data_IF_826000815166
#
_entry.id   IF_826000815166
#
_cell.length_a   1.000
_cell.length_b   1.000
_cell.length_c   1.000
_cell.angle_alpha   90.00
_cell.angle_beta   90.00
_cell.angle_gamma   90.00
#
_symmetry.space_group_name_H-M   'P 1'
#
loop_
_entity.id
_entity.type
_entity.pdbx_description
1 polymer ?
#
# COMPACT_ATOMS: atom_id res chain seq x y z
N UNK A 1 -45.29 -37.81 8.01
CA UNK A 1 -45.72 -36.65 7.76
C UNK A 1 -44.12 -35.98 7.84
N UNK A 2 -43.40 -35.41 7.01
CA UNK A 2 -42.06 -34.28 6.69
C UNK A 2 -42.71 -33.16 7.54
N UNK A 3 -41.57 -32.85 8.72
CA UNK A 3 -41.53 -31.24 9.18
C UNK A 3 -41.01 -30.86 8.43
N UNK A 4 -41.26 -29.61 7.40
CA UNK A 4 -40.86 -28.71 6.81
C UNK A 4 -40.50 -27.78 7.67
N UNK A 5 -38.74 -27.91 7.98
CA UNK A 5 -38.01 -26.31 8.44
C UNK A 5 -38.54 -25.05 7.52
N UNK A 6 -39.31 -24.63 7.56
CA UNK A 6 -39.39 -22.79 7.19
C UNK A 6 -37.89 -22.68 7.73
N UNK A 7 -37.30 -22.64 6.16
CA UNK A 7 -35.95 -21.71 6.57
C UNK A 7 -36.40 -20.63 5.98
N UNK A 8 -35.75 -19.80 6.61
CA UNK A 8 -36.20 -18.01 6.80
C UNK A 8 -35.02 -17.69 5.48
N UNK A 9 -35.74 -17.58 4.32
CA UNK A 9 -35.06 -17.68 3.30
C UNK A 9 -34.55 -15.72 2.58
N UNK A 10 -35.18 -14.53 3.80
CA UNK A 10 -34.73 -13.47 3.41
C UNK A 10 -34.03 -12.50 4.92
N UNK A 11 -33.13 -13.43 5.33
CA UNK A 11 -32.27 -12.49 6.51
C UNK A 11 -30.77 -12.72 5.36
N UNK A 12 -30.74 -11.18 4.64
CA UNK A 12 -29.57 -10.66 4.78
C UNK A 12 -28.48 -10.79 5.09
N UNK A 13 -27.66 -11.14 4.94
CA UNK A 13 -25.87 -10.83 5.75
C UNK A 13 -25.96 -9.59 6.57
N UNK A 14 -25.99 -9.76 7.43
CA UNK A 14 -25.50 -8.41 8.13
C UNK A 14 -24.43 -8.54 8.91
N UNK A 15 -23.45 -7.23 9.07
CA UNK A 15 -22.73 -7.48 9.84
C UNK A 15 -22.52 -6.44 11.06
N UNK A 16 -22.31 -6.26 12.03
CA UNK A 16 -22.40 -5.60 13.26
C UNK A 16 -21.69 -5.08 13.87
N UNK A 17 -20.60 -3.98 13.16
CA UNK A 17 -19.67 -3.16 14.14
C UNK A 17 -19.99 -2.87 15.82
N UNK A 18 -18.90 -3.01 16.27
CA UNK A 18 -18.87 -2.33 17.73
C UNK A 18 -18.38 -0.69 17.71
N UNK A 19 -18.98 0.17 18.21
CA UNK A 19 -18.90 1.68 17.74
C UNK A 19 -17.84 1.92 19.47
N UNK A 20 -17.26 2.69 19.02
CA UNK A 20 -15.97 2.89 19.77
C UNK A 20 -17.14 4.70 20.29
N UNK A 21 -16.70 5.28 21.41
CA UNK A 21 -17.09 6.54 21.79
C UNK A 21 -16.32 7.52 20.86
N UNK A 22 -16.78 8.93 21.25
CA UNK A 22 -16.40 9.40 20.08
C UNK A 22 -14.64 10.16 21.41
N UNK A 23 -13.77 10.40 20.58
CA UNK A 23 -12.43 11.32 21.16
C UNK A 23 -12.41 12.54 20.13
N UNK A 24 -11.34 13.40 20.42
CA UNK A 24 -10.60 14.02 20.11
C UNK A 24 -8.96 13.62 19.74
N UNK A 25 -8.04 13.78 19.03
CA UNK A 25 -6.88 13.48 18.60
C UNK A 25 -5.68 14.73 18.30
N UNK A 26 -4.61 14.17 18.65
CA UNK A 26 -3.80 15.53 18.28
C UNK A 26 -2.64 15.48 17.10
N UNK A 27 -2.33 16.04 16.16
CA UNK A 27 -1.54 15.77 15.04
C UNK A 27 -0.79 16.52 14.90
N UNK A 28 0.79 16.24 14.89
CA UNK A 28 2.06 16.69 14.56
C UNK A 28 2.48 15.75 13.84
N UNK A 29 3.30 15.85 12.28
CA UNK A 29 4.39 15.39 11.72
C UNK A 29 5.85 16.16 11.96
N UNK A 30 6.31 15.28 11.98
CA UNK A 30 7.69 15.89 12.09
C UNK A 30 8.74 14.93 11.02
N UNK A 31 9.07 16.37 10.63
CA UNK A 31 10.41 15.54 8.99
C UNK A 31 11.65 15.02 10.01
N UNK A 32 11.93 13.64 9.71
CA UNK A 32 13.33 13.28 10.26
C UNK A 32 14.12 13.03 9.26
N UNK A 33 15.52 12.53 9.05
CA UNK A 33 16.09 11.75 8.41
C UNK A 33 15.89 10.32 8.49
N UNK A 34 16.10 9.65 7.60
CA UNK A 34 16.02 8.21 7.41
C UNK A 34 16.80 7.08 8.39
N UNK A 35 18.14 7.98 8.41
CA UNK A 35 19.49 7.22 8.85
C UNK A 35 19.24 6.31 9.69
N UNK A 36 18.39 6.58 10.77
CA UNK A 36 18.11 5.39 12.36
C UNK A 36 16.51 5.24 12.27
N UNK A 37 15.80 5.27 10.86
CA UNK A 37 14.07 4.67 10.92
C UNK A 37 14.35 3.32 11.54
N UNK A 38 15.19 2.19 10.99
CA UNK A 38 15.62 0.93 11.50
C UNK A 38 14.92 0.68 13.01
N UNK A 39 15.78 1.57 13.63
CA UNK A 39 16.13 1.68 14.74
C UNK A 39 14.74 2.58 15.66
N UNK A 40 13.99 3.30 15.45
CA UNK A 40 13.32 4.06 15.97
C UNK A 40 11.69 3.58 15.43
N UNK A 41 11.20 3.03 14.42
CA UNK A 41 10.31 2.29 14.13
C UNK A 41 9.47 1.93 15.35
N UNK A 42 10.24 0.88 16.07
CA UNK A 42 9.42 0.10 16.89
C UNK A 42 8.90 0.66 18.10
N UNK A 43 9.92 1.71 18.54
CA UNK A 43 9.73 2.43 19.46
C UNK A 43 8.20 3.80 19.15
N UNK A 44 8.71 3.99 18.19
CA UNK A 44 7.24 5.21 17.60
C UNK A 44 6.15 4.41 18.07
N UNK A 45 5.92 3.88 17.52
CA UNK A 45 4.43 2.51 17.53
C UNK A 45 4.12 2.33 18.67
N UNK A 46 5.08 1.89 19.39
CA UNK A 46 4.57 2.01 20.67
C UNK A 46 4.12 3.23 21.73
N UNK A 47 4.45 3.94 21.25
CA UNK A 47 5.05 5.96 22.11
C UNK A 47 3.38 6.44 21.65
N UNK A 48 3.10 6.16 20.48
CA UNK A 48 1.77 6.75 19.77
C UNK A 48 0.58 5.84 19.39
N UNK A 49 -0.66 6.36 19.78
CA UNK A 49 -1.66 5.70 19.54
C UNK A 49 -2.06 5.08 18.15
N UNK A 50 -1.70 6.07 17.38
CA UNK A 50 -2.29 6.60 15.89
C UNK A 50 -1.04 6.60 14.95
N UNK A 51 0.27 6.37 15.25
CA UNK A 51 0.94 6.34 14.55
C UNK A 51 1.31 5.99 13.06
N UNK A 52 1.76 6.70 12.45
CA UNK A 52 1.94 6.71 10.92
C UNK A 52 3.76 7.47 10.17
N UNK A 53 4.33 6.22 9.32
CA UNK A 53 5.30 6.79 8.98
C UNK A 53 5.10 7.06 7.55
N UNK A 54 5.47 8.42 6.58
CA UNK A 54 5.17 8.25 5.77
C UNK A 54 7.35 8.30 5.24
N UNK A 55 7.61 7.13 4.75
CA UNK A 55 9.10 7.03 4.21
C UNK A 55 9.63 7.40 2.81
N UNK A 56 10.13 8.70 2.73
CA UNK A 56 10.69 8.66 1.18
C UNK A 56 12.43 8.32 0.97
N UNK A 57 12.15 7.29 0.90
CA UNK A 57 14.14 6.89 0.84
C UNK A 57 14.79 7.67 -0.32
N UNK A 58 14.42 7.84 -1.45
CA UNK A 58 15.60 8.58 -2.32
C UNK A 58 15.57 10.02 -1.68
N UNK A 59 14.72 10.59 -1.15
CA UNK A 59 14.82 11.38 -0.21
C UNK A 59 15.79 11.40 0.89
N UNK A 60 16.11 9.93 1.25
CA UNK A 60 16.83 10.34 2.86
C UNK A 60 15.71 11.02 3.96
N UNK A 61 14.57 10.58 3.77
CA UNK A 61 13.64 11.04 4.40
C UNK A 61 12.30 10.58 5.21
N UNK A 62 12.08 10.53 6.44
CA UNK A 62 10.91 10.04 7.12
C UNK A 62 9.84 11.18 7.66
N UNK A 63 8.72 11.27 7.84
CA UNK A 63 7.78 12.30 8.20
C UNK A 63 6.64 11.20 9.08
N UNK A 64 7.06 11.40 10.73
CA UNK A 64 6.55 10.41 11.69
C UNK A 64 5.14 11.52 12.09
N UNK A 65 4.06 11.09 11.75
CA UNK A 65 2.85 11.71 12.37
C UNK A 65 2.98 11.07 13.73
N UNK A 66 3.06 11.93 14.67
CA UNK A 66 3.08 12.16 16.04
C UNK A 66 1.18 12.22 16.28
N UNK A 67 0.57 11.13 16.44
CA UNK A 67 -0.58 11.14 16.81
C UNK A 67 -1.21 10.31 18.00
N UNK A 68 -1.94 10.91 18.57
CA UNK A 68 -2.36 10.58 19.77
C UNK A 68 -3.49 10.91 20.47
N UNK A 69 -4.66 10.46 21.36
CA UNK A 69 -5.68 10.60 21.26
C UNK A 69 -5.50 11.38 22.65
N UNK A 70 -6.23 12.69 22.53
CA UNK A 70 -6.85 13.48 23.91
C UNK A 70 -8.04 13.74 24.21
N UNK A 71 -8.24 14.44 25.52
CA UNK A 71 -9.43 14.79 26.52
C UNK A 71 -10.75 15.22 25.47
N UNK A 72 -11.68 14.98 25.31
CA UNK A 72 -12.82 15.13 24.34
C UNK A 72 -12.98 17.01 25.03
N UNK A 73 -12.68 17.73 25.59
CA UNK A 73 -13.23 18.96 25.98
C UNK A 73 -11.73 19.56 25.53
N UNK A 74 -10.62 19.03 25.28
CA UNK A 74 -9.38 19.78 25.00
C UNK A 74 -9.77 20.99 23.36
N UNK A 75 -9.80 21.90 23.22
CA UNK A 75 -9.92 23.13 22.35
C UNK A 75 -9.21 22.66 20.71
N UNK A 76 -10.09 22.63 20.34
CA UNK A 76 -9.59 22.36 18.33
C UNK A 76 -10.75 21.71 17.62
N UNK A 77 -10.72 22.34 16.39
CA UNK A 77 -11.81 21.69 15.08
C UNK A 77 -11.17 21.35 13.75
N UNK A 78 -9.75 20.28 14.03
CA UNK A 78 -9.12 20.00 13.34
C UNK A 78 -10.06 19.33 12.10
N UNK A 79 -9.60 19.36 10.97
CA UNK A 79 -9.95 18.31 9.67
C UNK A 79 -8.42 17.85 8.85
N UNK A 80 -8.99 16.74 8.45
CA UNK A 80 -8.13 16.12 7.83
C UNK A 80 -8.48 16.26 6.34
N UNK A 81 -8.34 16.96 5.31
CA UNK A 81 -8.59 16.65 3.86
C UNK A 81 -7.53 16.77 2.89
N UNK A 82 -6.93 15.16 2.98
CA UNK A 82 -5.74 14.90 2.33
C UNK A 82 -5.89 15.19 1.03
N UNK A 83 -4.55 15.90 0.47
CA UNK A 83 -4.56 16.82 -0.66
C UNK A 83 -5.08 15.69 -2.01
N UNK A 84 -4.53 14.51 -2.42
CA UNK A 84 -4.14 13.39 -2.88
C UNK A 84 -5.61 13.49 -3.08
N UNK A 85 -6.43 12.91 -1.88
CA UNK A 85 -7.83 12.86 -2.26
C UNK A 85 -9.13 13.73 -2.11
N UNK A 86 -8.67 14.80 -2.83
CA UNK A 86 -9.61 16.14 -3.12
C UNK A 86 -9.61 15.42 -4.81
N UNK A 87 -10.84 16.65 -4.56
CA UNK A 87 -11.26 16.45 -6.67
C UNK A 87 -10.05 17.38 -7.57
N UNK A 88 -9.87 16.97 -8.43
CA UNK A 88 -8.65 17.80 -9.57
C UNK A 88 -9.02 18.06 -10.37
N UNK A 89 -8.83 19.08 -11.43
CA UNK A 89 -8.94 19.07 -12.39
C UNK A 89 -8.66 17.92 -13.13
N UNK A 90 -9.35 17.56 -13.88
CA UNK A 90 -9.26 16.06 -15.21
C UNK A 90 -7.79 16.87 -16.13
N UNK A 91 -7.85 17.96 -16.61
CA UNK A 91 -7.05 18.53 -17.29
C UNK A 91 -5.65 17.76 -17.25
N UNK A 92 -5.64 18.64 -15.59
CA UNK A 92 -3.83 18.93 -14.39
C UNK A 92 -3.84 17.03 -14.15
N UNK A 93 -4.97 16.25 -14.26
CA UNK A 93 -4.65 14.89 -14.08
C UNK A 93 -3.82 13.91 -15.31
N UNK A 94 -4.34 14.44 -16.81
CA UNK A 94 -4.05 13.98 -17.66
C UNK A 94 -2.85 14.64 -17.88
N UNK A 95 -2.40 15.87 -17.49
CA UNK A 95 -0.85 16.60 -17.52
C UNK A 95 -0.06 15.19 -16.70
N UNK A 96 -0.32 15.31 -15.70
CA UNK A 96 0.47 14.43 -14.56
C UNK A 96 0.76 13.11 -15.25
N UNK A 97 -0.57 12.60 -15.38
CA UNK A 97 -0.21 10.75 -15.98
C UNK A 97 0.62 11.35 -17.59
N UNK A 98 0.32 12.19 -18.10
CA UNK A 98 1.25 11.89 -19.52
C UNK A 98 2.69 12.16 -18.96
N UNK A 99 2.71 13.57 -18.48
CA UNK A 99 4.67 13.34 -17.79
C UNK A 99 4.98 12.09 -17.55
N UNK A 100 4.27 11.48 -16.86
CA UNK A 100 4.77 10.10 -15.98
C UNK A 100 4.91 8.85 -16.89
N UNK A 101 4.00 8.69 -17.74
CA UNK A 101 4.40 8.13 -18.98
C UNK A 101 5.27 8.23 -20.13
N UNK A 102 5.49 9.56 -20.17
CA UNK A 102 6.83 10.32 -20.85
C UNK A 102 7.87 9.61 -20.12
N UNK A 103 8.01 9.65 -18.60
CA UNK A 103 9.53 9.75 -18.25
C UNK A 103 9.94 7.96 -17.82
N UNK A 104 8.49 6.96 -17.68
CA UNK A 104 8.73 6.22 -18.06
C UNK A 104 9.14 5.07 -19.28
N UNK A 105 8.60 6.11 -20.19
CA UNK A 105 9.31 5.41 -21.76
C UNK A 105 10.08 5.50 -22.30
N UNK A 106 10.78 7.31 -21.39
CA UNK A 106 12.39 7.33 -22.07
C UNK A 106 13.58 6.97 -20.63
N UNK A 107 12.91 6.38 -19.59
CA UNK A 107 13.49 5.88 -18.41
C UNK A 107 14.57 7.40 -18.03
N UNK A 108 13.43 8.28 -17.86
CA UNK A 108 14.01 9.82 -17.05
C UNK A 108 13.79 9.51 -15.79
N UNK A 109 14.85 9.04 -15.30
CA UNK A 109 14.88 8.91 -13.57
C UNK A 109 14.78 10.30 -12.75
N UNK A 110 15.50 11.15 -13.50
CA UNK A 110 15.56 12.29 -13.34
C UNK A 110 14.40 12.99 -12.97
N UNK A 111 13.63 13.13 -13.87
CA UNK A 111 12.03 13.32 -14.38
C UNK A 111 11.22 13.15 -13.09
N UNK A 112 11.53 12.00 -12.83
CA UNK A 112 10.30 11.10 -11.54
C UNK A 112 11.28 11.65 -10.37
N UNK A 113 12.51 12.10 -9.87
CA UNK A 113 12.93 12.32 -9.03
C UNK A 113 12.67 13.94 -8.68
N UNK A 114 12.50 14.59 -9.73
CA UNK A 114 12.06 16.30 -9.50
C UNK A 114 10.80 16.30 -9.18
N UNK A 115 9.89 14.98 -9.76
CA UNK A 115 8.42 15.48 -9.29
C UNK A 115 8.05 14.95 -7.86
N UNK A 116 8.88 13.92 -7.51
CA UNK A 116 9.25 12.91 -6.68
C UNK A 116 9.15 14.18 -5.10
N UNK A 117 10.52 14.82 -5.29
CA UNK A 117 10.34 16.25 -4.51
C UNK A 117 9.18 17.52 -4.44
N UNK A 118 9.23 17.22 -5.80
CA UNK A 118 7.96 18.45 -5.84
C UNK A 118 6.96 18.01 -4.97
N UNK A 119 6.40 16.83 -5.22
CA UNK A 119 4.86 16.32 -4.57
C UNK A 119 5.50 16.44 -3.32
N UNK A 120 6.53 15.85 -2.31
CA UNK A 120 6.84 15.87 -1.10
C UNK A 120 6.92 17.04 -0.47
N UNK A 121 7.51 18.27 -1.18
CA UNK A 121 7.60 19.51 -0.42
C UNK A 121 6.62 20.25 -0.51
N UNK A 122 5.64 20.10 -1.53
CA UNK A 122 3.92 20.44 -1.54
C UNK A 122 3.45 19.72 -0.22
N UNK A 123 2.97 18.56 -0.21
CA UNK A 123 2.75 17.85 0.73
C UNK A 123 3.18 18.14 2.26
N UNK A 124 4.51 18.16 2.54
CA UNK A 124 4.61 18.82 3.94
C UNK A 124 4.57 20.61 3.98
N UNK A 125 4.83 21.30 3.13
CA UNK A 125 4.80 22.78 3.28
C UNK A 125 2.72 22.94 3.51
N UNK A 126 1.83 22.10 2.79
CA UNK A 126 0.63 22.19 3.10
C UNK A 126 -0.05 21.23 3.97
N UNK A 127 0.39 21.01 4.99
CA UNK A 127 0.79 20.35 6.49
C UNK A 127 -0.54 19.07 6.04
N UNK A 128 -0.33 18.38 4.56
CA UNK A 128 -0.62 17.56 3.98
C UNK A 128 -2.06 17.91 3.69
N UNK A 129 -2.73 18.31 3.99
CA UNK A 129 -3.84 19.15 4.18
C UNK A 129 -4.72 19.18 5.03
N UNK A 130 -4.21 18.91 6.34
CA UNK A 130 -4.68 19.19 7.93
C UNK A 130 -4.82 20.74 8.23
N UNK A 131 -6.22 21.38 8.64
CA UNK A 131 -6.56 22.67 9.25
C UNK A 131 -6.81 22.51 10.78
N UNK A 132 -6.73 23.63 11.33
CA UNK A 132 -6.54 23.37 12.88
C UNK A 132 -8.55 23.80 13.22
N UNK A 133 -9.40 24.26 12.28
CA UNK A 133 -10.72 25.15 12.12
C UNK A 133 -10.83 24.75 10.67
N UNK A 134 -10.75 23.17 10.04
CA UNK A 134 -11.61 23.20 8.96
C UNK A 134 -11.35 23.72 7.49
N UNK A 135 -10.78 25.25 7.74
CA UNK A 135 -10.44 25.93 6.67
C UNK A 135 -9.07 26.49 6.66
N UNK A 136 -8.10 26.46 7.44
CA UNK A 136 -6.75 26.95 7.61
C UNK A 136 -6.14 26.02 8.12
N UNK A 137 -4.87 25.88 7.94
CA UNK A 137 -3.77 25.37 9.15
C UNK A 137 -3.15 27.18 9.69
N UNK A 138 -2.88 26.64 11.07
CA UNK A 138 -2.36 27.58 11.55
C UNK A 138 -1.36 27.08 12.38
N UNK A 139 -1.25 25.85 12.23
CA UNK A 139 0.30 25.48 12.69
C UNK A 139 -0.20 24.04 13.74
N UNK A 140 1.01 23.21 13.92
CA UNK A 140 0.70 21.73 14.71
C UNK A 140 0.72 22.28 16.83
N UNK A 141 0.08 21.40 17.06
CA UNK A 141 -0.52 20.13 16.87
C UNK A 141 -2.05 20.58 16.16
N UNK A 142 -2.71 19.85 15.37
CA UNK A 142 -3.76 19.91 14.93
C UNK A 142 -5.08 19.09 15.55
N UNK A 143 -5.64 19.73 16.42
CA UNK A 143 -6.68 18.61 17.94
C UNK A 143 -7.89 19.10 16.51
N UNK A 144 -8.28 17.69 16.61
CA UNK A 144 -9.97 17.80 16.21
C UNK A 144 -10.49 16.18 16.00
N UNK A 145 -11.78 16.16 16.00
CA UNK A 145 -12.53 14.68 15.93
C UNK A 145 -12.01 13.73 15.50
N UNK A 146 -11.67 12.53 16.33
CA UNK A 146 -11.03 11.12 15.78
C UNK A 146 -11.85 11.12 14.24
N UNK A 147 -13.08 11.05 13.71
CA UNK A 147 -13.92 10.55 12.20
C UNK A 147 -13.44 12.22 11.19
N UNK A 148 -13.30 13.45 12.01
CA UNK A 148 -12.71 14.51 10.94
C UNK A 148 -11.12 13.95 10.64
N UNK A 149 -10.33 13.77 11.52
CA UNK A 149 -9.06 13.45 11.41
C UNK A 149 -8.68 11.98 10.55
N UNK A 150 -9.36 10.91 10.96
CA UNK A 150 -9.81 9.86 10.03
C UNK A 150 -10.04 9.49 8.96
N UNK A 151 -10.96 10.09 8.64
CA UNK A 151 -12.20 10.86 7.08
C UNK A 151 -11.07 11.28 6.22
N UNK A 152 -10.06 11.14 5.45
CA UNK A 152 -9.47 12.21 4.54
C UNK A 152 -9.52 12.58 3.34
N UNK A 153 -10.64 12.25 2.55
CA UNK A 153 -10.61 13.06 1.77
C UNK A 153 -12.42 13.48 1.00
N UNK A 154 -12.54 14.40 0.14
CA UNK A 154 -13.78 14.89 0.07
C UNK A 154 -14.05 14.59 -1.66
N UNK A 155 -13.22 13.88 -2.39
CA UNK A 155 -13.10 13.31 -3.78
C UNK A 155 -14.70 12.95 -4.48
N UNK A 156 -15.33 11.90 -3.17
CA UNK A 156 -16.38 11.32 -3.61
C UNK A 156 -17.69 12.20 -3.36
N UNK A 157 -17.20 13.30 -2.90
CA UNK A 157 -18.64 14.50 -2.27
C UNK A 157 -18.18 15.70 -3.52
N UNK A 158 -17.79 15.74 -4.57
CA UNK A 158 -17.60 16.57 -5.48
C UNK A 158 -19.11 16.43 -6.24
N UNK A 159 -19.29 17.86 -7.17
CA UNK A 159 -20.26 17.81 -7.73
C UNK A 159 -20.36 17.15 -9.22
N UNK A 160 -21.38 16.68 -9.43
CA UNK A 160 -21.32 16.09 -10.74
C UNK A 160 -21.13 16.96 -12.27
N UNK A 161 -20.07 17.52 -12.32
CA UNK A 161 -19.26 18.24 -13.16
C UNK A 161 -19.32 17.93 -14.50
N UNK A 162 -19.92 17.39 -15.14
CA UNK A 162 -19.41 16.64 -16.46
C UNK A 162 -17.76 16.11 -16.19
N UNK A 163 -17.49 15.44 -15.06
CA UNK A 163 -16.25 15.45 -15.10
C UNK A 163 -15.12 16.79 -15.30
N UNK A 164 -14.97 17.67 -14.98
CA UNK A 164 -14.45 18.93 -15.14
C UNK A 164 -13.06 18.78 -13.68
N UNK A 165 -13.98 17.92 -12.97
CA UNK A 165 -13.10 17.92 -11.70
C UNK A 165 -13.52 16.12 -11.15
N UNK A 166 -12.39 15.41 -10.75
CA UNK A 166 -12.18 13.57 -10.46
C UNK A 166 -10.96 13.56 -9.60
N UNK A 167 -11.93 12.15 -9.26
CA UNK A 167 -10.67 11.70 -8.47
C UNK A 167 -9.65 11.20 -8.88
N UNK A 168 -8.40 11.22 -8.82
CA UNK A 168 -7.06 11.27 -9.46
C UNK A 168 -7.13 9.77 -10.27
N UNK A 169 -7.70 8.61 -9.76
CA UNK A 169 -8.25 7.11 -9.92
C UNK A 169 -9.21 7.14 -10.59
N UNK A 170 -10.17 8.08 -10.98
CA UNK A 170 -11.00 7.95 -11.77
C UNK A 170 -11.07 7.04 -13.68
N UNK A 171 -11.42 5.83 -13.50
CA UNK A 171 -11.23 5.25 -14.77
C UNK A 171 -11.44 5.73 -16.56
N UNK A 172 -12.42 7.17 -15.93
CA UNK A 172 -13.32 7.27 -17.53
C UNK A 172 -12.44 8.72 -17.99
N UNK A 173 -11.44 9.13 -16.95
CA UNK A 173 -10.48 10.06 -17.34
C UNK A 173 -9.35 9.42 -17.90
N UNK A 174 -8.18 10.87 -18.08
CA UNK A 174 -6.27 10.24 -18.09
C UNK A 174 -5.78 10.49 -16.85
N UNK A 175 -6.30 9.58 -15.80
CA UNK A 175 -5.70 9.73 -14.41
C UNK A 175 -4.92 8.78 -14.55
N UNK A 176 -4.06 8.90 -12.46
CA UNK A 176 -3.58 8.11 -12.11
C UNK A 176 -3.85 6.55 -12.68
N UNK A 177 -2.92 5.70 -12.96
CA UNK A 177 -2.97 4.20 -13.06
C UNK A 177 -1.86 3.43 -12.95
N UNK A 178 -2.06 2.63 -11.54
CA UNK A 178 -1.27 2.45 -10.80
C UNK A 178 -1.38 0.44 -9.97
N UNK A 179 -0.48 -0.10 -9.57
CA UNK A 179 -0.52 -0.75 -8.63
C UNK A 179 -0.18 -0.29 -7.44
N UNK A 180 -0.87 -1.08 -6.54
CA UNK A 180 -0.51 -0.78 -4.82
C UNK A 180 -0.37 -2.25 -4.31
N UNK A 181 1.21 -2.45 -3.53
CA UNK A 181 1.27 -3.65 -2.69
C UNK A 181 1.62 -2.88 -1.54
N UNK A 182 0.88 -4.12 -0.75
CA UNK A 182 1.15 -4.09 0.76
C UNK A 182 1.25 -5.19 1.51
N UNK A 183 2.88 -5.33 2.24
CA UNK A 183 2.37 -6.23 3.08
C UNK A 183 3.03 -6.03 4.55
N UNK A 184 3.28 -6.84 5.57
CA UNK A 184 3.14 -6.68 6.82
C UNK A 184 4.89 -7.40 7.04
N UNK A 185 5.48 -6.99 7.81
CA UNK A 185 6.82 -7.25 8.07
C UNK A 185 6.49 -7.07 9.71
N UNK A 186 7.13 -8.19 10.63
CA UNK A 186 6.92 -8.15 12.59
C UNK A 186 7.84 -7.13 12.52
N UNK A 187 7.69 -6.91 14.11
CA UNK A 187 8.34 -5.55 14.72
C UNK A 187 9.30 -6.15 15.38
N UNK A 188 9.53 -7.57 15.29
CA UNK A 188 10.81 -8.30 15.82
C UNK A 188 11.73 -8.20 14.63
N UNK A 189 11.51 -7.85 13.45
CA UNK A 189 12.67 -8.24 12.28
C UNK A 189 12.26 -7.11 11.16
N UNK A 190 11.87 -6.04 11.77
CA UNK A 190 11.49 -5.00 10.47
C UNK A 190 12.93 -4.15 10.60
N UNK A 191 13.67 -3.71 11.52
CA UNK A 191 14.90 -3.09 11.21
C UNK A 191 15.76 -3.74 9.91
N UNK A 192 16.13 -5.26 10.20
CA UNK A 192 16.70 -5.48 9.14
C UNK A 192 16.09 -5.27 7.84
N UNK A 193 14.73 -5.49 7.57
CA UNK A 193 13.93 -5.39 6.37
C UNK A 193 14.06 -3.65 5.25
N UNK A 194 13.73 -2.60 6.85
CA UNK A 194 14.69 -1.33 6.29
C UNK A 194 15.63 -1.21 5.83
N UNK A 195 16.70 -1.56 6.80
CA UNK A 195 18.13 -1.74 6.24
C UNK A 195 18.51 -2.35 4.99
N UNK A 196 17.76 -3.23 4.80
CA UNK A 196 18.05 -4.13 2.99
C UNK A 196 17.64 -3.12 1.89
N UNK A 197 16.29 -2.30 2.55
CA UNK A 197 15.75 -1.28 1.28
C UNK A 197 17.04 -0.19 1.36
N UNK A 198 17.01 0.43 2.36
CA UNK A 198 18.50 1.22 2.21
C UNK A 198 19.40 0.99 1.48
N UNK A 199 19.90 -0.33 1.57
CA UNK A 199 21.31 -1.02 0.88
C UNK A 199 20.83 -1.03 -0.79
N UNK A 200 19.68 -1.21 -1.24
CA UNK A 200 19.17 -0.88 -2.33
C UNK A 200 19.08 0.47 -2.76
N UNK A 201 18.98 1.22 -2.44
CA UNK A 201 18.90 3.25 -2.25
C UNK A 201 20.00 3.32 -2.53
N UNK A 202 21.31 2.98 -1.72
CA UNK A 202 22.62 3.69 -1.66
C UNK A 202 23.57 2.92 -3.33
N UNK A 203 22.56 1.65 -3.71
CA UNK A 203 23.03 1.19 -4.81
C UNK A 203 22.61 1.78 -5.96
N UNK A 204 21.28 2.36 -6.16
CA UNK A 204 20.18 2.75 -6.95
C UNK A 204 19.55 4.01 -5.88
N UNK A 205 20.13 4.81 -6.13
CA UNK A 205 19.44 6.55 -5.27
C UNK A 205 18.38 6.79 -5.90
N UNK A 206 17.91 7.03 -6.82
CA UNK A 206 16.76 7.06 -7.72
C UNK A 206 15.34 6.20 -8.42
N UNK A 207 15.86 4.69 -7.48
CA UNK A 207 15.11 4.15 -7.71
C UNK A 207 13.62 4.43 -7.26
N UNK A 208 13.70 4.54 -6.08
CA UNK A 208 12.50 4.85 -5.07
C UNK A 208 11.65 6.00 -5.80
N UNK A 209 11.98 6.71 -6.49
CA UNK A 209 11.17 8.36 -6.70
C UNK A 209 10.30 8.16 -7.63
N UNK A 210 10.19 6.85 -8.30
CA UNK A 210 8.33 6.20 -8.66
C UNK A 210 7.45 5.65 -7.63
N UNK A 211 8.03 5.86 -6.51
CA UNK A 211 7.12 5.77 -5.21
C UNK A 211 6.82 6.63 -4.63
N UNK A 212 7.71 7.73 -4.64
CA UNK A 212 7.83 8.84 -3.78
C UNK A 212 6.76 10.20 -4.50
N UNK A 213 6.36 9.98 -5.75
CA UNK A 213 5.61 10.93 -6.82
C UNK A 213 4.17 10.16 -5.72
N UNK A 214 3.97 9.02 -5.66
CA UNK A 214 2.75 8.87 -4.97
C UNK A 214 2.91 8.99 -3.65
N UNK A 215 3.15 9.74 -2.97
CA UNK A 215 3.68 9.84 -1.31
C UNK A 215 4.05 8.75 -0.76
N UNK A 216 5.58 8.20 -1.39
CA UNK A 216 6.48 7.54 -0.61
C UNK A 216 5.76 6.23 0.01
N UNK A 217 6.47 5.18 0.95
CA UNK A 217 6.03 4.04 1.46
C UNK A 217 5.38 4.49 2.67
N UNK A 218 4.05 4.28 2.81
CA UNK A 218 3.19 4.74 4.13
C UNK A 218 2.96 3.52 4.93
N UNK A 219 4.09 4.01 6.08
CA UNK A 219 4.38 2.75 7.12
C UNK A 219 3.59 2.85 8.43
N UNK A 220 2.44 1.47 8.57
CA UNK A 220 1.41 1.43 9.42
C UNK A 220 1.43 0.40 10.65
N UNK A 221 1.35 0.83 11.79
CA UNK A 221 1.09 -0.56 12.83
C UNK A 221 0.14 -0.88 12.87
N UNK A 222 0.26 -2.41 12.81
CA UNK A 222 -0.77 -3.67 13.00
C UNK A 222 -0.57 -3.91 14.13
N UNK A 223 -1.95 -4.50 15.26
CA UNK A 223 -1.59 -5.34 15.94
C UNK A 223 -2.33 -6.27 16.04
N UNK A 224 -1.84 -7.60 16.58
CA UNK A 224 -2.02 -8.75 17.21
C UNK A 224 -3.48 -8.83 17.10
N UNK A 225 -3.83 -10.07 16.39
CA UNK A 225 -5.81 -9.97 15.95
C UNK A 225 -5.62 -11.85 16.15
N UNK A 226 -7.30 -12.18 16.74
CA UNK A 226 -7.06 -13.77 17.32
C UNK A 226 -8.07 -14.08 15.92
N UNK A 227 -8.02 -13.35 14.55
CA UNK A 227 -8.39 -13.92 13.74
C UNK A 227 -7.93 -14.99 12.84
N UNK A 228 -8.15 -15.97 12.30
CA UNK A 228 -7.52 -17.05 11.99
C UNK A 228 -6.34 -16.78 10.68
N UNK A 229 -7.09 -15.70 9.92
CA UNK A 229 -6.00 -15.06 8.37
C UNK A 229 -5.75 -13.66 9.12
N UNK A 230 -5.90 -13.27 10.36
CA UNK A 230 -5.36 -12.09 10.88
C UNK A 230 -3.73 -12.14 11.15
N UNK A 231 -3.26 -11.00 11.71
CA UNK A 231 -1.87 -10.91 11.96
C UNK A 231 -1.88 -11.14 13.84
N UNK A 232 -0.60 -12.09 13.50
CA UNK A 232 -0.28 -12.91 14.91
C UNK A 232 0.48 -11.79 16.04
N UNK A 233 1.55 -11.34 15.52
CA UNK A 233 2.08 -10.61 15.95
C UNK A 233 2.30 -9.39 15.86
N UNK A 234 2.26 -8.34 16.59
CA UNK A 234 2.58 -6.64 16.15
C UNK A 234 3.53 -6.64 15.02
N UNK A 235 3.19 -6.37 13.84
CA UNK A 235 3.70 -5.95 12.39
C UNK A 235 3.67 -4.24 11.70
N UNK A 236 4.53 -4.15 11.38
CA UNK A 236 4.39 -2.92 10.12
C UNK A 236 4.38 -3.42 9.08
N UNK A 237 2.66 -2.51 8.69
CA UNK A 237 2.27 -2.73 6.85
C UNK A 237 3.15 -1.52 6.18
N UNK A 238 3.96 -1.94 5.15
CA UNK A 238 4.45 -1.11 4.18
C UNK A 238 3.75 -1.41 3.23
N UNK A 239 2.84 -0.21 2.11
CA UNK A 239 2.02 0.42 1.51
C UNK A 239 2.86 0.82 0.80
N UNK A 240 3.08 0.59 -0.91
CA UNK A 240 3.73 1.54 -1.56
C UNK A 240 2.48 1.64 -2.68
N UNK A 241 2.48 2.55 -3.49
CA UNK A 241 1.49 2.68 -4.76
C UNK A 241 2.77 3.60 -5.71
N UNK A 242 2.35 2.52 -6.76
CA UNK A 242 3.61 2.68 -8.51
C UNK A 242 3.11 2.47 -9.03
N UNK A 243 3.76 3.48 -10.61
CA UNK A 243 3.29 3.23 -11.44
C UNK A 243 2.74 1.75 -12.41
N UNK A 244 1.28 1.88 -12.46
CA UNK A 244 1.46 0.76 -13.91
C UNK A 244 1.35 1.29 -15.44
N UNK A 245 1.81 0.77 -16.49
CA UNK A 245 0.92 0.30 -17.59
C UNK A 245 -0.19 0.42 -18.44
N UNK A 246 -0.64 0.86 -19.15
CA UNK A 246 -1.87 0.08 -19.60
C UNK A 246 -1.72 -1.17 -20.80
N UNK A 247 -0.16 -0.63 -21.39
CA UNK A 247 0.13 -1.86 -22.06
C UNK A 247 0.90 -2.95 -20.59
N UNK A 248 0.27 -4.28 -20.50
CA UNK A 248 1.27 -5.13 -19.60
C UNK A 248 2.81 -5.92 -20.03
N UNK A 249 2.95 -5.40 -21.19
CA UNK A 249 4.01 -5.93 -21.28
C UNK A 249 5.14 -4.71 -21.20
N UNK A 250 4.30 -3.73 -20.73
CA UNK A 250 5.17 -2.69 -20.97
C UNK A 250 6.12 -2.31 -19.44
N UNK A 251 7.37 -2.82 -19.31
CA UNK A 251 8.17 -2.88 -17.85
C UNK A 251 8.38 -1.22 -17.38
N UNK A 252 8.27 -1.49 -16.24
CA UNK A 252 8.17 0.08 -15.52
C UNK A 252 9.96 0.10 -15.32
N UNK A 253 10.44 1.73 -14.86
CA UNK A 253 11.75 2.33 -14.46
C UNK A 253 12.20 1.55 -13.60
N UNK A 254 13.24 0.91 -12.85
CA UNK A 254 13.37 0.05 -12.23
C UNK A 254 12.06 -0.88 -11.21
N UNK A 255 11.50 -1.17 -12.39
CA UNK A 255 10.96 -2.88 -12.16
C UNK A 255 11.82 -3.64 -11.12
N UNK A 256 12.98 -4.16 -11.44
CA UNK A 256 13.73 -4.95 -10.92
C UNK A 256 14.02 -4.54 -8.99
N UNK A 257 13.76 -2.99 -8.65
CA UNK A 257 14.18 -2.43 -7.34
C UNK A 257 13.05 -3.25 -6.66
N UNK A 258 11.93 -2.49 -7.17
CA UNK A 258 10.55 -2.89 -6.59
C UNK A 258 10.03 -4.51 -6.69
N UNK A 259 10.45 -4.84 -7.41
CA UNK A 259 9.73 -6.94 -7.44
C UNK A 259 11.22 -7.19 -6.61
N UNK A 260 12.48 -7.00 -6.25
CA UNK A 260 13.16 -7.40 -4.86
C UNK A 260 12.60 -6.98 -3.73
N UNK A 261 12.42 -5.31 -3.34
CA UNK A 261 11.56 -5.32 -2.49
C UNK A 261 10.13 -6.35 -1.97
N UNK A 262 9.35 -6.31 -2.99
CA UNK A 262 8.31 -7.13 -2.97
C UNK A 262 8.86 -8.22 -2.35
N UNK A 263 9.87 -9.79 -2.96
CA UNK A 263 10.28 -10.24 -2.67
C UNK A 263 11.00 -10.56 -1.38
N UNK A 264 11.62 -9.33 -0.98
CA UNK A 264 12.29 -9.04 0.26
C UNK A 264 11.55 -9.58 1.38
N UNK A 265 10.26 -8.67 1.28
CA UNK A 265 9.34 -8.60 2.25
C UNK A 265 8.69 -9.49 2.11
N UNK A 266 8.03 -10.41 1.04
CA UNK A 266 7.02 -11.82 1.79
C UNK A 266 8.05 -12.74 1.92
N UNK A 267 9.04 -13.18 1.37
CA UNK A 267 9.69 -14.18 0.90
C UNK A 267 10.95 -14.47 2.02
N UNK A 268 11.62 -13.32 2.11
CA UNK A 268 12.58 -13.09 2.96
C UNK A 268 12.57 -12.85 4.41
N UNK A 269 11.56 -12.07 4.71
CA UNK A 269 11.15 -11.63 5.85
C UNK A 269 9.64 -12.41 6.30
N UNK A 270 9.17 -13.50 5.65
CA UNK A 270 8.07 -13.90 5.70
C UNK A 270 7.00 -12.92 6.25
N UNK A 271 6.68 -12.01 5.46
CA UNK A 271 5.93 -11.06 5.52
C UNK A 271 4.34 -11.45 4.77
N UNK A 272 3.25 -11.00 5.58
CA UNK A 272 1.64 -11.57 5.32
C UNK A 272 1.55 -10.54 3.99
N UNK A 273 0.83 -11.18 3.39
CA UNK A 273 0.49 -9.90 1.87
C UNK A 273 -1.14 -9.17 2.49
N UNK A 274 -0.74 -7.99 2.25
CA UNK A 274 -2.66 -7.74 2.40
C UNK A 274 -3.44 -8.18 1.21
N UNK A 275 -4.52 -9.16 2.04
CA UNK A 275 -5.43 -9.50 1.15
C UNK A 275 -6.12 -9.19 -0.49
N UNK A 276 -6.80 -7.21 -0.23
CA UNK A 276 -7.18 -6.27 -0.56
C UNK A 276 -5.91 -5.46 -2.06
N UNK A 277 -4.86 -5.59 -1.22
CA UNK A 277 -3.72 -4.59 -2.01
C UNK A 277 -2.33 -5.56 -2.40
N UNK A 278 -2.71 -6.52 -3.38
CA UNK A 278 -1.21 -7.64 -4.08
C UNK A 278 -1.46 -8.04 -5.10
N UNK A 279 -1.41 -8.67 -5.89
CA UNK A 279 -0.91 -9.62 -7.02
C UNK A 279 -0.59 -10.77 -6.43
N UNK A 280 -0.82 -11.73 -7.39
CA UNK A 280 -0.56 -13.29 -7.50
C UNK A 280 0.80 -13.71 -6.53
N UNK A 281 1.77 -13.14 -7.72
CA UNK A 281 3.15 -13.67 -6.37
C UNK A 281 3.24 -13.40 -4.52
N UNK A 282 2.34 -12.89 -4.30
CA UNK A 282 2.26 -12.39 -2.85
C UNK A 282 1.53 -13.22 -1.84
N UNK A 283 0.66 -14.05 -2.79
CA UNK A 283 -0.23 -15.29 -1.98
C UNK A 283 0.38 -16.28 -2.65
N UNK A 284 1.81 -16.86 -3.12
CA UNK A 284 2.38 -17.91 -3.45
C UNK A 284 2.92 -18.61 -2.01
N UNK A 285 2.51 -19.88 -1.41
CA UNK A 285 2.70 -20.55 -0.77
C UNK A 285 1.80 -19.72 1.03
N UNK A 286 1.20 -19.00 0.37
CA UNK A 286 0.34 -18.16 0.95
C UNK A 286 -0.53 -18.82 2.66
N UNK A 287 -0.43 -20.11 2.63
CA UNK A 287 -1.68 -21.02 3.53
C UNK A 287 -0.66 -21.79 4.35
N UNK A 288 0.94 -21.88 4.13
CA UNK A 288 2.39 -21.94 5.11
C UNK A 288 2.14 -20.31 6.20
N UNK A 289 1.91 -19.27 5.74
CA UNK A 289 2.22 -18.18 6.68
C UNK A 289 1.79 -17.75 7.63
N UNK A 290 0.15 -18.69 7.39
CA UNK A 290 -0.33 -18.12 8.87
C UNK A 290 -0.47 -19.68 9.96
N UNK A 291 -0.32 -19.25 10.59
CA UNK A 291 -0.18 -20.28 12.10
C UNK A 291 -1.72 -20.70 12.19
N UNK A 292 -2.48 -19.92 11.99
CA UNK A 292 -3.94 -20.27 12.52
C UNK A 292 -5.42 -21.50 11.39
N UNK A 293 -4.48 -21.49 10.21
CA UNK A 293 -5.31 -21.99 8.94
C UNK A 293 -5.83 -22.73 8.87
N UNK A 294 -5.84 -24.05 9.19
CA UNK A 294 -6.27 -25.17 9.88
C UNK A 294 -7.19 -24.81 10.38
N UNK A 295 -7.57 -23.81 11.25
CA UNK A 295 -8.92 -23.16 11.93
C UNK A 295 -9.91 -22.88 10.71
N UNK A 296 -9.73 -21.53 10.23
CA UNK A 296 -10.02 -21.09 9.13
C UNK A 296 -10.27 -22.08 8.00
N UNK A 297 -9.99 -23.15 7.99
CA UNK A 297 -10.30 -24.16 7.34
C UNK A 297 -11.36 -25.15 7.66
N UNK A 298 -11.63 -25.36 8.77
CA UNK A 298 -12.65 -26.31 9.80
C UNK A 298 -13.47 -25.86 9.79
N UNK A 299 -13.52 -23.83 9.91
CA UNK A 299 -14.72 -23.74 9.69
C UNK A 299 -15.40 -22.77 8.31
N UNK A 300 -14.53 -22.86 7.21
CA UNK A 300 -14.86 -22.43 5.92
C UNK A 300 -15.66 -24.31 5.19
N UNK A 301 -15.40 -25.46 5.72
CA UNK A 301 -15.97 -26.88 5.58
C UNK A 301 -17.02 -26.79 5.97
N UNK A 302 -16.95 -26.10 7.52
CA UNK A 302 -18.42 -26.47 8.73
C UNK A 302 -19.53 -25.64 8.01
N UNK A 303 -19.19 -24.15 7.07
CA UNK A 303 -19.80 -23.38 6.88
C UNK A 303 -20.23 -23.58 5.36
N UNK A 304 -19.53 -23.98 4.66
CA UNK A 304 -19.55 -23.82 2.98
C UNK A 304 -18.82 -25.09 2.42
N UNK A 305 -19.64 -26.25 2.90
CA UNK A 305 -19.04 -28.01 2.68
C UNK A 305 -19.47 -28.21 1.09
N UNK A 306 -20.24 -27.25 0.64
CA UNK A 306 -20.08 -27.94 -0.85
C UNK A 306 -19.86 -26.77 -1.76
N UNK A 307 -18.84 -26.04 -1.14
CA UNK A 307 -18.25 -25.00 -1.94
C UNK A 307 -19.08 -23.87 -2.81
N UNK A 308 -20.03 -23.21 -2.17
CA UNK A 308 -20.70 -22.37 -2.69
C UNK A 308 -20.41 -21.07 -2.79
N UNK A 309 -19.39 -20.39 -2.05
CA UNK A 309 -18.58 -19.65 -1.68
C UNK A 309 -17.02 -20.07 -2.50
N UNK A 310 -16.58 -21.13 -2.71
CA UNK A 310 -15.59 -20.97 -3.02
C UNK A 310 -15.41 -21.47 -4.89
N UNK A 311 -14.03 -20.83 -5.24
CA UNK A 311 -14.02 -21.17 -6.11
C UNK A 311 -12.79 -21.86 -6.64
N UNK A 312 -12.16 -21.73 -8.32
CA UNK A 312 -10.87 -22.28 -8.62
C UNK A 312 -9.73 -20.85 -7.98
N UNK A 313 -10.36 -19.50 -8.47
CA UNK A 313 -9.60 -18.61 -7.61
C UNK A 313 -9.25 -18.50 -6.42
N UNK A 314 -10.46 -18.45 -5.63
CA UNK A 314 -10.41 -18.27 -4.64
C UNK A 314 -9.34 -19.57 -3.22
N UNK A 315 -9.82 -20.81 -3.68
CA UNK A 315 -9.10 -21.77 -3.82
C UNK A 315 -7.66 -21.74 -3.90
N UNK A 316 -6.72 -20.74 -5.32
CA UNK A 316 -5.66 -20.82 -5.62
C UNK A 316 -4.86 -19.72 -4.49
N UNK A 317 -6.09 -18.70 -4.36
CA UNK A 317 -5.20 -17.43 -3.58
C UNK A 317 -5.14 -17.74 -1.89
N UNK A 318 -5.97 -18.73 -1.47
CA UNK A 318 -5.91 -19.44 -0.05
C UNK A 318 -4.72 -20.43 0.18
N UNK A 319 -4.15 -20.57 -1.15
CA UNK A 319 -3.12 -21.70 -1.41
C UNK A 319 -3.34 -23.17 -1.08
N UNK A 320 -4.66 -23.22 -1.04
CA UNK A 320 -5.58 -24.68 -1.40
C UNK A 320 -5.85 -25.46 -2.46
N UNK A 321 -5.29 -24.91 -3.56
CA UNK A 321 -4.84 -25.13 -5.27
C UNK A 321 -3.69 -24.56 -5.60
N UNK A 322 -3.25 -25.40 -6.90
CA UNK A 322 -2.35 -24.83 -7.52
C UNK A 322 -2.87 -23.89 -8.75
N UNK A 323 -1.60 -22.93 -9.22
CA UNK A 323 -1.82 -22.22 -10.16
C UNK A 323 -2.25 -20.26 -9.52
N UNK A 324 -1.56 -20.47 -8.55
CA UNK A 324 -1.97 -18.85 -7.72
C UNK A 324 -0.72 -17.79 -8.65
N UNK A 325 0.05 -18.91 -9.52
CA UNK A 325 1.56 -18.42 -10.31
C UNK A 325 0.83 -18.52 -12.00
N UNK A 326 0.56 -17.72 -12.48
CA UNK A 326 0.19 -17.56 -13.65
C UNK A 326 1.58 -17.57 -14.65
N UNK A 327 1.80 -18.70 -15.71
CA UNK A 327 3.12 -18.37 -16.34
C UNK A 327 2.93 -18.13 -17.68
N UNK A 328 3.55 -16.86 -18.41
CA UNK A 328 3.23 -16.35 -19.86
C UNK A 328 4.17 -15.52 -19.95
N UNK A 329 4.61 -14.70 -20.94
CA UNK A 329 5.18 -14.08 -21.63
C UNK A 329 4.59 -12.97 -20.68
N UNK A 330 5.99 -11.72 -19.96
CA UNK A 330 5.60 -10.41 -19.44
C UNK A 330 5.07 -10.95 -18.19
N UNK A 331 4.75 -12.10 -17.97
CA UNK A 331 3.67 -12.45 -16.23
C UNK A 331 4.74 -11.24 -15.20
N UNK A 332 6.05 -11.85 -15.06
CA UNK A 332 6.38 -10.84 -14.12
C UNK A 332 6.75 -9.72 -13.82
N UNK A 333 6.05 -8.42 -14.98
CA UNK A 333 5.82 -7.19 -14.98
C UNK A 333 4.66 -6.97 -13.65
N UNK A 334 3.59 -7.26 -14.15
CA UNK A 334 2.32 -7.79 -13.77
C UNK A 334 2.21 -8.38 -12.56
N UNK A 335 3.28 -8.58 -11.99
CA UNK A 335 3.75 -9.61 -10.93
C UNK A 335 2.46 -11.02 -10.71
N UNK A 336 1.95 -11.37 -11.69
CA UNK A 336 1.46 -12.61 -12.20
C UNK A 336 2.45 -13.98 -11.46
N UNK A 337 3.85 -13.47 -11.24
CA UNK A 337 4.87 -14.87 -11.59
C UNK A 337 6.07 -14.40 -10.93
N UNK A 338 7.17 -15.15 -10.22
CA UNK A 338 8.24 -14.31 -10.03
C UNK A 338 9.07 -15.37 -11.64
N UNK A 339 10.12 -14.27 -11.96
CA UNK A 339 10.92 -14.27 -13.13
C UNK A 339 11.48 -15.85 -12.95
N UNK A 340 11.39 -16.87 -14.15
CA UNK A 340 12.31 -17.33 -14.59
C UNK A 340 12.85 -17.77 -15.76
N UNK A 341 12.34 -16.95 -16.95
CA UNK A 341 12.71 -17.05 -18.13
C UNK A 341 12.97 -15.22 -18.77
N UNK A 342 13.74 -14.69 -19.76
CA UNK A 342 14.17 -13.59 -19.95
C UNK A 342 11.96 -13.30 -20.60
N UNK A 343 11.69 -14.20 -21.43
CA UNK A 343 10.18 -14.22 -21.57
C UNK A 343 9.04 -13.51 -20.43
N UNK A 344 9.30 -13.49 -19.55
CA UNK A 344 8.45 -13.08 -18.32
C UNK A 344 8.72 -11.59 -18.57
N UNK A 345 9.76 -11.23 -18.19
CA UNK A 345 9.98 -9.84 -18.51
C UNK A 345 10.19 -8.97 -19.43
N UNK A 346 9.88 -9.40 -20.86
CA UNK A 346 10.01 -8.92 -22.36
C UNK A 346 11.42 -8.05 -22.34
N UNK A 347 12.40 -9.23 -23.11
CA UNK A 347 13.25 -9.13 -24.01
C UNK A 347 13.06 -8.20 -24.96
N UNK A 348 12.09 -7.83 -25.75
CA UNK A 348 12.26 -6.57 -26.85
C UNK A 348 12.20 -5.54 -26.31
N UNK A 349 12.22 -4.74 -24.80
CA UNK A 349 12.15 -3.94 -24.60
C UNK A 349 14.12 -3.81 -23.91
N UNK A 350 14.64 -4.80 -24.02
CA UNK A 350 15.88 -4.83 -22.87
C UNK A 350 15.37 -5.33 -21.71
N UNK A 351 14.63 -5.87 -21.17
CA UNK A 351 14.54 -6.16 -19.88
C UNK A 351 14.78 -8.05 -19.93
N UNK A 352 15.20 -8.74 -18.93
CA UNK A 352 15.76 -9.90 -18.53
C UNK A 352 15.55 -10.40 -17.10
N UNK A 353 15.18 -11.47 -17.01
CA UNK A 353 14.96 -11.90 -15.89
C UNK A 353 16.56 -12.31 -15.16
N UNK A 354 17.03 -11.34 -14.09
CA UNK A 354 18.36 -11.33 -13.22
C UNK A 354 18.21 -11.73 -11.58
N UNK A 355 19.34 -11.86 -10.89
CA UNK A 355 19.32 -11.80 -9.93
C UNK A 355 19.05 -10.65 -9.16
N UNK A 356 18.67 -10.51 -7.87
CA UNK A 356 18.43 -9.24 -7.18
C UNK A 356 19.63 -8.35 -6.51
N UNK A 357 19.50 -7.61 -6.61
CA UNK A 357 21.05 -6.57 -6.10
C UNK A 357 21.26 -6.58 -4.92
N UNK A 358 20.61 -7.04 -4.06
CA UNK A 358 20.82 -7.11 -2.47
C UNK A 358 20.53 -8.32 -1.85
N UNK A 359 18.98 -9.02 -2.10
CA UNK A 359 18.87 -10.29 -2.34
C UNK A 359 18.87 -11.27 -3.26
N UNK A 360 19.94 -11.95 -3.36
CA UNK A 360 20.61 -13.19 -4.76
C UNK A 360 19.74 -14.03 -5.19
N UNK A 361 18.91 -14.03 -3.88
CA UNK A 361 17.47 -15.28 -3.89
C UNK A 361 15.93 -14.84 -5.19
N UNK A 362 15.93 -13.39 -4.83
CA UNK A 362 15.01 -12.54 -5.86
C UNK A 362 15.51 -13.00 -7.43
N UNK A 363 14.90 -13.20 -7.77
CA UNK A 363 14.30 -12.93 -9.26
C UNK A 363 13.72 -11.93 -9.65
N UNK A 364 14.13 -11.08 -10.80
CA UNK A 364 14.14 -9.78 -10.90
C UNK A 364 13.79 -9.42 -12.75
N UNK A 365 13.05 -8.72 -12.79
CA UNK A 365 13.23 -8.19 -14.71
C UNK A 365 14.06 -6.75 -14.58
N UNK A 366 15.03 -6.84 -14.57
CA UNK A 366 16.20 -6.03 -14.68
C UNK A 366 16.49 -5.57 -16.38
N UNK A 367 16.58 -4.35 -16.86
CA UNK A 367 16.92 -3.92 -17.94
C UNK A 367 18.87 -4.00 -18.12
N UNK A 368 19.07 -4.71 -19.14
CA UNK A 368 20.39 -4.63 -19.35
C UNK A 368 21.18 -4.22 -20.68
#
# INVERSE_FOLDING_TARGET
MPIHEHIDVHRDPKVTLKLEPIFKRSITYLAKSDSDLGEQVVSFGHEHEFADITWYPSQRKAIYRVDDRVPINTPGNGLYEFIPFRPTPSLALAVIRTTEDLDESTRNADGKCRVAKLTTDTLVASAYGLTNNGIIFTGYPVIGFHNRLQSSGSCLDSHQDLKITACAWDSRIKGEFFHQTTFRVSLSIVKNFIEDIQKLVQLEPKALCGIEQYNGILMRYVTASSAYLGNQDEALDFDFTYYRSKDPMAPRLYEDIIEEIEQMGIFKYGGLPHWGKNRNLAFEGVFKKYKNVGKFLKVKEKFDSQGLFSSTWTDQMLGLKEGVTILKNGCALEGLCICSQDSHCNPSKGYFCTQGKVYKEARVCSHV
#
